data_IF_382346511946
#
_entry.id   IF_382346511946
#
_cell.length_a   1.000
_cell.length_b   1.000
_cell.length_c   1.000
_cell.angle_alpha   90.00
_cell.angle_beta   90.00
_cell.angle_gamma   90.00
#
_symmetry.space_group_name_H-M   'P 1'
#
loop_
_entity.id
_entity.type
_entity.pdbx_description
1 polymer ?
#
# COMPACT_ATOMS: atom_id res chain seq x y z
N UNK A 1 -11.13 10.61 7.22
CA UNK A 1 -11.54 9.47 7.29
C UNK A 1 -11.44 8.42 9.04
N UNK A 2 -11.75 7.28 9.44
CA UNK A 2 -11.96 7.26 10.81
C UNK A 2 -10.46 6.34 11.57
N UNK A 3 -9.90 5.67 10.41
CA UNK A 3 -8.86 4.76 10.60
C UNK A 3 -7.20 5.14 10.46
N UNK A 4 -7.50 6.40 9.39
CA UNK A 4 -5.98 6.73 8.67
C UNK A 4 -4.81 6.56 9.70
N UNK A 5 -5.13 7.46 10.47
CA UNK A 5 -3.73 7.68 11.61
C UNK A 5 -3.03 6.37 11.75
N UNK A 6 -4.10 5.45 12.26
CA UNK A 6 -3.38 4.19 12.99
C UNK A 6 -3.29 3.05 11.65
N UNK A 7 -3.97 3.31 10.22
CA UNK A 7 -3.03 2.59 9.34
C UNK A 7 -1.70 2.62 8.66
N UNK A 8 -1.68 4.05 8.72
CA UNK A 8 -0.99 5.07 8.53
C UNK A 8 0.55 4.57 9.72
N UNK A 9 -0.31 4.78 11.09
CA UNK A 9 1.08 4.18 12.21
C UNK A 9 1.82 2.89 11.45
N UNK A 10 0.70 1.85 11.59
CA UNK A 10 0.86 0.14 11.38
C UNK A 10 2.11 0.41 10.67
N UNK A 11 2.17 1.20 9.35
CA UNK A 11 2.94 0.90 7.89
C UNK A 11 4.36 2.05 8.27
N UNK A 12 4.44 3.06 8.83
CA UNK A 12 5.60 3.70 9.33
C UNK A 12 5.95 2.97 10.36
N UNK A 13 5.28 1.73 11.49
CA UNK A 13 6.45 1.17 12.14
C UNK A 13 6.73 -0.51 11.41
N UNK A 14 6.63 -0.29 10.45
CA UNK A 14 7.05 -1.79 9.45
C UNK A 14 6.80 -1.73 8.35
N UNK A 15 7.94 -0.65 7.85
CA UNK A 15 7.97 -0.20 6.33
C UNK A 15 8.41 -1.34 5.11
N UNK A 16 8.87 -2.34 5.63
CA UNK A 16 9.58 -3.31 5.00
C UNK A 16 8.62 -4.35 4.91
N UNK A 17 7.06 -4.24 6.03
CA UNK A 17 6.31 -5.51 5.96
C UNK A 17 5.47 -5.55 5.21
N UNK A 18 4.17 -6.64 3.80
CA UNK A 18 3.32 -6.76 3.48
C UNK A 18 2.50 -7.21 4.44
N UNK A 19 1.40 -6.29 4.19
CA UNK A 19 -0.06 -6.86 5.27
C UNK A 19 -1.16 -6.80 4.11
N UNK A 20 -1.68 -7.89 4.78
CA UNK A 20 -2.81 -8.55 4.02
C UNK A 20 -4.43 -7.48 4.73
N UNK A 21 -5.36 -7.44 3.87
CA UNK A 21 -6.38 -6.40 4.44
C UNK A 21 -6.98 -7.40 6.13
N UNK A 22 -7.18 -8.66 5.71
CA UNK A 22 -7.75 -9.18 7.27
C UNK A 22 -6.58 -8.51 8.19
N UNK A 23 -4.92 -8.88 8.24
CA UNK A 23 -4.67 -8.46 9.27
C UNK A 23 -4.74 -6.46 9.64
N UNK A 24 -4.88 -6.06 8.25
CA UNK A 24 -5.44 -4.08 9.17
C UNK A 24 -6.44 -4.38 10.08
N UNK A 25 -7.40 -4.98 9.52
CA UNK A 25 -8.42 -4.79 10.15
C UNK A 25 -8.75 -5.67 11.25
N UNK A 26 -7.89 -6.77 11.69
CA UNK A 26 -7.54 -7.33 13.40
C UNK A 26 -6.83 -5.92 14.20
N UNK A 27 -5.87 -5.49 13.27
CA UNK A 27 -5.13 -4.65 13.91
C UNK A 27 -6.18 -3.55 14.54
N UNK A 28 -6.72 -3.14 13.80
CA UNK A 28 -7.90 -1.70 13.71
C UNK A 28 -8.65 -1.95 14.64
N UNK A 29 -9.05 -3.41 14.60
CA UNK A 29 -10.62 -3.80 15.13
C UNK A 29 -10.46 -3.94 16.88
N UNK A 30 -9.19 -4.05 17.26
CA UNK A 30 -8.43 -3.99 18.72
C UNK A 30 -9.02 -5.59 19.38
N UNK A 31 -8.97 -6.25 17.99
CA UNK A 31 -9.45 -7.84 18.68
C UNK A 31 -10.40 -8.33 18.13
N UNK A 32 -10.90 -9.54 19.14
CA UNK A 32 -11.96 -10.57 19.22
C UNK A 32 -13.49 -9.74 19.62
N UNK A 33 -13.27 -8.88 19.66
CA UNK A 33 -14.86 -8.76 20.15
C UNK A 33 -15.32 -6.97 19.20
N UNK A 34 -15.17 -7.35 18.01
CA UNK A 34 -15.80 -6.37 16.48
C UNK A 34 -16.47 -7.88 16.16
N UNK A 35 -17.87 -6.55 16.67
CA UNK A 35 -19.29 -7.77 15.25
C UNK A 35 -18.64 -7.37 13.89
N UNK A 36 -18.97 -8.71 12.76
CA UNK A 36 -19.09 -8.72 11.86
C UNK A 36 -19.72 -7.07 10.70
N UNK A 37 -20.22 -6.16 11.43
CA UNK A 37 -20.85 -5.09 11.18
C UNK A 37 -19.65 -3.88 11.21
N UNK A 38 -19.08 -4.21 12.67
CA UNK A 38 -17.89 -3.42 12.33
C UNK A 38 -16.66 -3.73 11.73
N UNK A 39 -16.17 -5.11 11.28
CA UNK A 39 -15.16 -5.54 10.31
C UNK A 39 -15.74 -4.77 9.41
N UNK A 40 -17.34 -4.87 8.56
CA UNK A 40 -17.35 -5.06 7.79
C UNK A 40 -16.80 -3.19 7.28
N UNK A 41 -17.31 -2.61 8.04
CA UNK A 41 -17.21 -0.89 8.07
C UNK A 41 -15.49 -0.64 8.24
N UNK A 42 -15.17 -1.71 8.85
CA UNK A 42 -13.35 -1.09 9.05
C UNK A 42 -12.46 -1.85 7.59
N UNK A 43 -12.87 -2.61 6.86
CA UNK A 43 -12.52 -2.89 6.00
C UNK A 43 -13.13 -2.26 4.67
N UNK A 44 -14.20 -1.44 4.91
CA UNK A 44 -14.43 -0.08 3.80
C UNK A 44 -13.83 0.86 3.77
N UNK A 45 -13.38 1.23 5.38
CA UNK A 45 -12.48 2.89 6.05
C UNK A 45 -11.41 2.09 5.49
N UNK A 46 -10.96 0.99 5.96
CA UNK A 46 -9.40 1.03 5.82
C UNK A 46 -9.09 0.92 3.81
N UNK A 47 -10.03 0.20 3.28
CA UNK A 47 -9.83 0.21 1.73
C UNK A 47 -9.77 1.55 1.21
N UNK A 48 -10.83 2.48 1.56
CA UNK A 48 -10.59 3.86 1.05
C UNK A 48 -8.95 4.80 1.72
N UNK A 49 -8.60 4.46 2.41
CA UNK A 49 -7.23 4.47 3.40
C UNK A 49 -6.23 4.27 2.13
N UNK A 50 -6.10 2.81 1.77
CA UNK A 50 -5.11 2.20 0.63
C UNK A 50 -5.59 2.64 -0.78
N UNK A 51 -6.47 3.20 -0.89
CA UNK A 51 -6.76 3.59 -2.48
C UNK A 51 -6.63 5.16 -2.33
N UNK A 52 -6.33 5.69 -1.21
CA UNK A 52 -5.68 7.13 -1.62
C UNK A 52 -4.06 7.05 -1.26
N UNK A 53 -3.73 6.40 -0.66
CA UNK A 53 -2.40 6.11 -0.66
C UNK A 53 -1.72 5.38 -1.84
N UNK A 54 -2.17 4.78 -2.53
CA UNK A 54 -1.76 4.35 -3.95
C UNK A 54 -2.21 5.18 -5.08
N UNK A 55 -3.06 5.88 -5.19
CA UNK A 55 -3.48 7.16 -5.38
C UNK A 55 -2.09 7.95 -5.43
N UNK A 56 -1.93 8.33 -4.22
CA UNK A 56 -0.92 9.36 -3.86
C UNK A 56 0.49 8.31 -4.46
N UNK A 57 0.61 7.61 -4.55
CA UNK A 57 1.99 6.82 -5.24
C UNK A 57 2.94 6.52 -3.76
N UNK A 58 2.34 6.63 -2.58
CA UNK A 58 2.82 6.18 -1.34
C UNK A 58 2.96 4.64 -0.82
N UNK A 59 2.07 4.14 -1.59
CA UNK A 59 1.52 2.43 -1.17
C UNK A 59 1.68 1.62 -2.57
N UNK A 60 2.18 0.26 -2.20
CA UNK A 60 2.15 -0.54 -3.73
C UNK A 60 0.51 -1.39 -3.18
N UNK A 61 0.24 -2.10 -3.84
CA UNK A 61 -0.91 -3.40 -4.29
C UNK A 61 -0.04 -4.13 -4.95
N UNK A 62 0.12 -5.29 -4.23
CA UNK A 62 0.51 -6.79 -4.73
C UNK A 62 -1.06 -7.45 -5.10
N UNK A 63 -1.11 -7.52 -6.35
CA UNK A 63 -2.19 -8.24 -6.46
C UNK A 63 -1.65 -9.80 -6.25
N UNK A 64 -2.77 -10.89 -5.82
CA UNK A 64 -2.37 -12.46 -5.36
C UNK A 64 -1.64 -12.96 -6.33
N UNK A 65 -0.73 -13.39 -6.24
CA UNK A 65 0.42 -14.57 -7.07
C UNK A 65 -0.63 -15.47 -8.01
N UNK A 66 -1.28 -15.75 -9.36
CA UNK A 66 -2.59 -16.10 -9.66
C UNK A 66 -2.67 -17.46 -8.93
N UNK A 67 -3.92 -18.08 -8.88
CA UNK A 67 -4.23 -19.37 -8.87
C UNK A 67 -4.59 -19.91 -7.08
N UNK A 68 -5.89 -20.31 -6.94
CA UNK A 68 -6.24 -20.86 -5.36
C UNK A 68 -5.47 -19.86 -4.35
N UNK A 69 -6.56 -18.98 -3.82
CA UNK A 69 -6.46 -18.08 -2.46
C UNK A 69 -5.83 -17.56 -2.05
N UNK A 70 -4.71 -17.12 -2.58
CA UNK A 70 -3.98 -15.79 -2.26
C UNK A 70 -5.05 -14.36 -2.32
N UNK A 71 -4.49 -13.97 -1.03
CA UNK A 71 -4.38 -12.43 -0.75
C UNK A 71 -3.89 -11.31 -1.31
N UNK A 72 -4.31 -10.51 -1.89
CA UNK A 72 -4.01 -8.86 -2.08
C UNK A 72 -2.68 -8.66 -0.38
N UNK A 73 -1.55 -8.20 -0.85
CA UNK A 73 -1.15 -7.64 0.29
C UNK A 73 -0.59 -6.20 -0.23
N UNK A 74 -0.22 -5.33 0.81
CA UNK A 74 -0.08 -3.94 0.21
C UNK A 74 1.08 -3.83 1.40
N UNK A 75 1.56 -2.85 0.61
CA UNK A 75 3.05 -2.25 1.33
C UNK A 75 3.39 -1.10 1.02
N UNK A 76 3.99 0.28 2.00
CA UNK A 76 4.65 1.26 2.08
C UNK A 76 5.56 1.05 0.61
N UNK A 77 5.39 2.37 -0.06
CA UNK A 77 6.13 2.26 -1.34
C UNK A 77 7.32 2.73 -0.69
N UNK A 78 8.69 1.79 -0.50
CA UNK A 78 10.00 2.71 -0.19
C UNK A 78 10.30 3.57 -1.34
N UNK A 79 10.47 5.02 -1.58
CA UNK A 79 11.06 5.47 -2.13
C UNK A 79 12.79 5.56 -2.34
N UNK A 80 13.08 3.92 -3.24
CA UNK A 80 14.60 3.90 -3.47
C UNK A 80 14.50 4.98 -4.49
N UNK A 81 15.42 6.12 -4.02
CA UNK A 81 15.85 7.08 -4.43
C UNK A 81 16.80 7.19 -5.92
N UNK A 82 17.02 5.73 -7.23
CA UNK A 82 17.12 5.32 -7.93
C UNK A 82 16.26 6.23 -9.30
N UNK A 83 15.31 6.95 -9.36
CA UNK A 83 14.05 6.33 -10.69
C UNK A 83 14.46 8.00 -10.74
N UNK A 84 14.98 8.83 -10.32
CA UNK A 84 15.62 10.42 -10.54
C UNK A 84 16.07 10.63 -12.21
N UNK A 85 16.90 9.28 -12.53
CA UNK A 85 17.74 9.31 -13.31
C UNK A 85 17.14 9.13 -14.86
N UNK A 86 16.19 8.99 -15.25
CA UNK A 86 15.38 8.52 -16.22
C UNK A 86 14.97 9.56 -17.20
N UNK A 87 14.79 10.82 -16.93
CA UNK A 87 14.38 11.79 -18.14
C UNK A 87 15.28 13.20 -18.28
N UNK A 88 16.55 13.41 -18.56
CA UNK A 88 17.05 14.58 -18.73
C UNK A 88 17.75 13.96 -19.78
N UNK A 89 17.11 14.00 -21.03
CA UNK A 89 17.22 14.02 -22.07
C UNK A 89 18.89 14.18 -22.31
N UNK A 90 19.13 12.61 -23.17
CA UNK A 90 20.21 12.73 -24.02
C UNK A 90 19.68 12.45 -25.51
N UNK A 91 19.90 13.85 -25.65
CA UNK A 91 20.10 14.17 -27.18
C UNK A 91 20.98 13.12 -27.50
N UNK A 92 21.38 12.37 -28.98
CA UNK A 92 22.53 11.85 -29.58
C UNK A 92 23.36 12.51 -29.81
N UNK A 93 24.12 13.63 -29.71
CA UNK A 93 25.14 14.15 -30.35
C UNK A 93 25.47 13.39 -31.74
N UNK A 94 25.04 13.67 -32.83
CA UNK A 94 25.18 13.15 -33.88
C UNK A 94 26.56 13.49 -34.42
N UNK A 95 27.77 12.76 -34.38
CA UNK A 95 28.80 13.11 -34.81
C UNK A 95 28.69 12.81 -36.10
N UNK A 96 28.57 13.46 -37.30
CA UNK A 96 28.91 13.32 -38.41
C UNK A 96 30.46 13.42 -39.04
N UNK A 97 30.79 12.56 -39.91
CA UNK A 97 32.23 12.56 -40.45
C UNK A 97 33.35 13.45 -40.84
#
# INVERSE_FOLDING_TARGET
MKYAKEVLGLFTSFPATEFRMKELVNHVGKGSGSTEQEKKAARKAIARVLEAMEDSGSLIKNPPAVGNGGYATYRLRVLNQATAYQNHDMTPIAHHP
#
